data_IF_158569613721
#
_entry.id   IF_158569613721
#
_cell.length_a   1.000
_cell.length_b   1.000
_cell.length_c   1.000
_cell.angle_alpha   90.00
_cell.angle_beta   90.00
_cell.angle_gamma   90.00
#
_symmetry.space_group_name_H-M   'P 1'
#
loop_
_entity.id
_entity.type
_entity.pdbx_description
1 polymer ?
#
# COMPACT_ATOMS: atom_id res chain seq x y z
N UNK A 1 10.81 7.86 7.93
CA UNK A 1 10.16 6.70 8.97
C UNK A 1 8.99 7.54 9.34
N UNK A 2 7.56 6.75 8.63
CA UNK A 2 6.14 7.37 8.86
C UNK A 2 5.75 7.46 10.01
N UNK A 3 5.13 8.34 10.29
CA UNK A 3 4.61 8.39 11.96
C UNK A 3 3.48 7.90 11.65
N UNK A 4 3.43 6.06 12.36
CA UNK A 4 1.64 5.60 12.33
C UNK A 4 1.18 6.28 12.87
N UNK A 5 0.92 6.98 13.93
CA UNK A 5 0.26 7.64 15.08
C UNK A 5 -0.94 8.16 14.10
N UNK A 6 -0.51 9.14 13.24
CA UNK A 6 -0.95 10.28 12.70
C UNK A 6 -1.48 9.68 11.40
N UNK A 7 -1.37 8.40 11.27
CA UNK A 7 -2.34 7.65 10.20
C UNK A 7 -3.20 6.82 10.47
N UNK A 8 -3.85 6.90 11.75
CA UNK A 8 -4.99 6.17 12.13
C UNK A 8 -6.25 6.24 11.22
N UNK A 9 -6.32 7.00 10.64
CA UNK A 9 -7.86 8.25 9.85
C UNK A 9 -7.54 6.90 8.22
N UNK A 10 -6.69 6.29 8.28
CA UNK A 10 -6.27 5.38 6.79
C UNK A 10 -7.35 3.93 7.46
N UNK A 11 -7.70 3.92 8.05
CA UNK A 11 -8.29 2.78 9.09
C UNK A 11 -9.62 3.36 9.39
N UNK A 12 -11.04 2.69 9.10
CA UNK A 12 -12.08 3.02 9.72
C UNK A 12 -12.81 1.91 9.86
N UNK A 13 -13.72 1.95 11.03
CA UNK A 13 -14.61 1.40 11.88
C UNK A 13 -15.36 -0.17 10.70
N UNK A 14 -15.69 0.85 9.87
CA UNK A 14 -16.41 -0.57 9.01
C UNK A 14 -16.11 0.15 7.27
N UNK A 15 -15.90 -0.67 6.77
CA UNK A 15 -15.71 -0.52 4.66
C UNK A 15 -17.20 -0.32 4.68
N UNK A 16 -18.17 -1.25 4.89
CA UNK A 16 -19.49 -1.12 4.62
C UNK A 16 -19.58 0.35 4.83
N UNK A 17 -19.18 1.53 5.23
CA UNK A 17 -20.01 3.09 5.62
C UNK A 17 -21.15 2.84 4.90
N UNK A 18 -21.29 2.94 3.48
CA UNK A 18 -22.32 3.21 2.59
C UNK A 18 -23.92 2.15 2.80
N UNK A 19 -22.94 0.83 3.41
CA UNK A 19 -24.71 -0.13 3.46
C UNK A 19 -25.17 0.38 4.61
N UNK A 20 -24.05 0.77 5.80
CA UNK A 20 -24.86 0.37 7.11
C UNK A 20 -25.46 2.07 7.25
N UNK A 21 -25.38 3.21 6.32
CA UNK A 21 -25.77 4.56 6.35
C UNK A 21 -25.48 5.32 7.16
N UNK A 22 -23.49 5.28 7.37
CA UNK A 22 -22.98 6.10 8.19
C UNK A 22 -21.54 6.43 6.79
N UNK A 23 -21.12 7.38 6.83
CA UNK A 23 -19.80 7.75 5.98
C UNK A 23 -18.73 7.96 6.94
N UNK A 24 -17.78 8.46 6.19
CA UNK A 24 -16.37 8.59 6.86
C UNK A 24 -15.98 9.88 8.00
N UNK A 25 -17.32 10.68 7.46
CA UNK A 25 -17.40 11.82 8.54
C UNK A 25 -18.28 11.45 9.95
N UNK A 26 -18.87 10.46 10.07
CA UNK A 26 -19.63 9.80 10.94
C UNK A 26 -18.70 8.98 12.05
N UNK A 27 -17.47 8.87 11.85
CA UNK A 27 -16.28 8.39 12.75
C UNK A 27 -15.29 9.71 13.22
N UNK A 28 -15.72 10.52 15.08
CA UNK A 28 -15.16 11.46 15.30
C UNK A 28 -13.38 11.08 15.09
N UNK A 29 -12.70 10.21 15.04
CA UNK A 29 -11.45 9.73 14.99
C UNK A 29 -11.01 10.09 13.70
N UNK A 30 -11.57 9.82 12.56
CA UNK A 30 -11.08 10.22 11.16
C UNK A 30 -11.27 11.61 10.89
N UNK A 31 -12.35 12.29 11.45
CA UNK A 31 -12.59 13.86 11.57
C UNK A 31 -11.53 14.74 12.28
N UNK A 32 -11.01 14.35 13.05
CA UNK A 32 -9.93 14.42 14.13
C UNK A 32 -8.44 14.70 13.36
N UNK A 33 -8.40 13.14 12.95
CA UNK A 33 -7.29 12.70 12.62
C UNK A 33 -6.71 13.06 10.93
N UNK A 34 -7.79 13.17 10.07
CA UNK A 34 -7.84 13.16 9.00
C UNK A 34 -6.75 14.36 8.03
N UNK A 35 -7.81 15.88 8.80
CA UNK A 35 -6.90 16.90 8.31
C UNK A 35 -6.52 17.34 9.96
N UNK A 36 -5.05 17.84 9.77
CA UNK A 36 -4.21 17.54 8.19
C UNK A 36 -3.37 17.04 8.40
N UNK A 37 -3.54 15.39 9.21
CA UNK A 37 -2.43 14.12 8.85
C UNK A 37 -2.35 13.78 7.25
N UNK A 38 -3.32 13.69 6.29
CA UNK A 38 -3.23 13.33 5.14
C UNK A 38 -1.97 13.92 4.47
N UNK A 39 -1.84 15.15 4.31
CA UNK A 39 -0.94 16.06 3.19
C UNK A 39 0.33 15.90 4.20
N UNK A 40 0.10 15.53 5.60
CA UNK A 40 1.91 14.95 5.80
C UNK A 40 1.91 13.46 5.88
N UNK A 41 1.46 12.66 5.63
CA UNK A 41 1.32 11.40 5.81
C UNK A 41 1.86 10.92 3.80
N UNK A 42 1.05 11.95 2.76
CA UNK A 42 1.24 11.69 1.61
C UNK A 42 2.98 12.49 1.54
N UNK A 43 3.11 13.32 1.87
CA UNK A 43 4.26 13.87 1.73
C UNK A 43 5.97 12.97 2.47
N UNK A 44 5.51 12.27 3.77
CA UNK A 44 6.22 11.08 4.27
C UNK A 44 6.50 10.50 3.17
N UNK A 45 5.06 9.87 2.55
CA UNK A 45 5.21 8.61 1.05
C UNK A 45 6.45 9.30 0.35
N UNK A 46 6.28 10.71 -0.61
CA UNK A 46 6.77 10.99 -1.45
C UNK A 46 8.39 10.92 -1.17
N UNK A 47 8.67 11.52 0.14
CA UNK A 47 10.35 11.89 0.27
C UNK A 47 10.51 10.82 1.05
N UNK A 48 9.75 9.50 1.39
CA UNK A 48 10.71 8.51 2.32
C UNK A 48 11.84 7.68 1.28
N UNK A 49 12.18 7.04 1.99
CA UNK A 49 13.45 6.23 1.33
C UNK A 49 12.67 4.66 0.63
N UNK A 50 13.28 3.66 -0.22
CA UNK A 50 12.69 2.74 -0.55
C UNK A 50 12.82 1.45 0.32
N UNK A 51 12.94 1.31 1.62
CA UNK A 51 12.97 0.32 2.55
C UNK A 51 11.92 1.04 3.56
N UNK A 52 11.52 2.20 4.26
CA UNK A 52 10.68 3.01 4.48
C UNK A 52 9.26 2.45 3.33
N UNK A 53 9.48 3.32 2.25
CA UNK A 53 8.13 3.04 1.60
C UNK A 53 7.89 1.60 1.92
N UNK A 54 8.42 0.77 0.94
CA UNK A 54 8.36 -1.11 1.22
C UNK A 54 7.75 -1.02 2.21
N UNK A 55 8.50 -1.28 3.36
CA UNK A 55 8.02 -1.44 4.75
C UNK A 55 6.36 -0.76 5.02
N UNK A 56 6.21 0.75 4.91
CA UNK A 56 4.77 1.02 4.96
C UNK A 56 3.87 1.03 4.42
N UNK A 57 4.03 -0.07 2.98
CA UNK A 57 3.09 -0.18 2.11
C UNK A 57 2.71 -1.81 2.56
N UNK A 58 3.94 -2.06 3.01
CA UNK A 58 3.26 -3.69 4.17
C UNK A 58 2.48 -3.45 5.03
N UNK A 59 2.84 -2.57 6.33
CA UNK A 59 2.14 -2.67 6.90
C UNK A 59 0.85 -1.88 6.98
N UNK A 60 0.71 -1.11 6.02
CA UNK A 60 -0.90 -0.55 5.54
C UNK A 60 -1.66 -1.47 5.47
N UNK A 61 -1.27 -3.13 4.63
CA UNK A 61 -2.45 -4.24 4.55
C UNK A 61 -1.77 -5.14 5.58
N UNK A 62 -1.28 -5.04 6.02
CA UNK A 62 -0.68 -6.31 7.47
C UNK A 62 -1.82 -6.42 8.25
N UNK A 63 -2.20 -5.40 9.13
CA UNK A 63 -2.71 -5.74 9.95
C UNK A 63 -4.40 -5.30 9.86
N UNK A 64 -4.57 -4.25 8.56
CA UNK A 64 -6.21 -3.89 8.55
C UNK A 64 -6.49 -3.58 7.35
N UNK A 65 -7.73 -3.56 6.55
CA UNK A 65 -7.67 -3.18 5.58
C UNK A 65 -7.86 -1.48 5.26
N UNK A 66 -7.25 -0.56 4.47
CA UNK A 66 -7.52 0.89 4.72
C UNK A 66 -8.62 0.88 3.44
N UNK A 67 -9.29 1.93 4.39
CA UNK A 67 -10.48 2.56 3.04
C UNK A 67 -10.15 3.15 2.00
N UNK A 68 -9.03 4.50 2.14
CA UNK A 68 -8.86 5.57 1.51
C UNK A 68 -7.48 4.88 0.56
N UNK A 69 -6.90 3.81 0.66
CA UNK A 69 -6.32 2.68 -0.25
C UNK A 69 -7.20 1.63 -0.98
N UNK A 70 -8.24 1.80 -1.35
CA UNK A 70 -8.78 1.34 -2.02
C UNK A 70 -8.72 1.73 -3.61
N UNK A 71 -8.39 2.43 -3.82
CA UNK A 71 -7.18 2.76 -5.22
C UNK A 71 -6.06 3.77 -5.01
N UNK A 72 -5.26 2.38 -5.23
CA UNK A 72 -3.49 3.34 -4.67
C UNK A 72 -3.68 4.26 -6.62
N UNK A 73 -3.15 5.61 -6.54
CA UNK A 73 -3.01 6.37 -7.75
C UNK A 73 -1.60 6.04 -7.84
N UNK A 74 -1.25 5.71 -8.62
CA UNK A 74 0.34 5.14 -8.86
C UNK A 74 1.29 5.68 -9.89
N UNK A 75 0.48 7.08 -10.56
CA UNK A 75 0.76 7.56 -11.29
C UNK A 75 0.37 8.98 -11.22
N UNK A 76 1.08 9.84 -11.88
CA UNK A 76 0.95 11.29 -11.44
C UNK A 76 -0.06 11.99 -12.80
N UNK A 77 -0.66 12.94 -12.84
CA UNK A 77 -1.39 13.37 -13.72
C UNK A 77 -0.14 14.03 -13.93
N UNK A 78 0.52 14.39 -15.76
CA UNK A 78 1.69 15.23 -16.20
C UNK A 78 0.49 16.48 -17.33
N UNK A 79 0.83 17.04 -17.96
CA UNK A 79 0.71 18.29 -18.78
C UNK A 79 1.45 18.03 -19.41
N UNK A 80 0.72 17.92 -21.06
CA UNK A 80 1.73 17.78 -21.77
C UNK A 80 2.43 19.02 -22.48
N UNK A 81 2.85 19.20 -23.57
CA UNK A 81 3.13 20.31 -24.33
C UNK A 81 2.41 22.01 -24.32
N UNK A 82 1.13 21.43 -24.40
CA UNK A 82 -0.25 22.10 -25.20
C UNK A 82 -0.88 22.21 -23.79
N UNK A 83 -0.57 21.91 -22.38
CA UNK A 83 -1.35 21.98 -21.09
C UNK A 83 -2.07 21.35 -20.99
N UNK A 84 -2.35 20.01 -21.82
CA UNK A 84 -3.35 18.73 -21.80
C UNK A 84 -2.81 18.26 -20.61
N UNK A 85 -4.18 17.56 -19.39
CA UNK A 85 -3.59 16.37 -18.48
C UNK A 85 -3.42 15.40 -19.36
N UNK A 86 -2.45 14.06 -19.01
CA UNK A 86 -2.26 13.29 -19.53
C UNK A 86 -1.34 12.40 -18.60
N UNK A 87 -2.09 11.19 -18.27
CA UNK A 87 -1.18 10.31 -17.64
C UNK A 87 -0.09 10.04 -17.94
N UNK A 88 1.05 10.48 -17.21
CA UNK A 88 2.49 10.08 -16.85
C UNK A 88 2.68 9.09 -16.58
N UNK A 89 2.99 8.15 -17.17
CA UNK A 89 3.63 7.10 -16.30
C UNK A 89 5.49 7.11 -15.58
N UNK A 90 5.04 8.11 -15.00
CA UNK A 90 6.03 8.59 -14.01
C UNK A 90 5.18 8.44 -12.59
N UNK A 91 6.34 7.66 -11.64
CA UNK A 91 5.86 7.49 -10.28
C UNK A 91 5.66 9.23 -9.51
N UNK A 92 4.62 9.16 -8.63
CA UNK A 92 4.56 9.91 -7.83
C UNK A 92 5.86 10.18 -6.53
N UNK A 93 6.83 9.17 -6.12
CA UNK A 93 8.07 9.15 -5.63
C UNK A 93 8.98 10.31 -5.92
N UNK A 94 9.20 11.38 -4.91
CA UNK A 94 10.36 12.32 -5.58
C UNK A 94 11.16 11.62 -5.75
N UNK A 95 12.10 10.30 -5.47
CA UNK A 95 13.49 9.60 -5.57
C UNK A 95 13.36 8.95 -6.74
N UNK A 96 12.11 8.47 -7.79
CA UNK A 96 11.81 7.94 -8.80
C UNK A 96 12.84 6.57 -9.11
N UNK A 97 13.26 6.15 -7.77
CA UNK A 97 13.68 4.83 -7.50
C UNK A 97 12.96 3.64 -7.65
N UNK A 98 11.47 3.58 -8.17
CA UNK A 98 11.19 2.87 -8.83
C UNK A 98 9.93 3.18 -9.83
N UNK A 99 9.27 1.79 -10.91
CA UNK A 99 8.45 2.07 -11.61
C UNK A 99 7.20 2.49 -10.90
N UNK A 100 6.25 2.86 -12.04
CA UNK A 100 5.05 3.30 -11.70
C UNK A 100 4.40 1.71 -11.15
N UNK A 101 3.35 1.70 -9.75
CA UNK A 101 3.59 0.43 -8.85
C UNK A 101 2.17 0.27 -10.19
N UNK A 102 1.98 -1.01 -9.79
CA UNK A 102 1.31 -2.38 -10.98
C UNK A 102 0.14 -2.64 -9.67
N UNK A 103 -1.82 -2.27 -9.66
CA UNK A 103 -2.41 -2.29 -8.77
C UNK A 103 -3.29 -2.72 -9.37
N UNK A 104 -3.98 -4.08 -8.81
CA UNK A 104 -4.75 -4.80 -9.67
C UNK A 104 -6.38 -4.93 -8.93
N UNK A 105 -6.92 -4.32 -9.36
CA UNK A 105 -8.74 -4.45 -8.67
C UNK A 105 -9.35 -5.42 -9.23
N UNK A 106 -10.54 -5.82 -8.19
CA UNK A 106 -11.29 -6.65 -8.51
C UNK A 106 -12.51 -5.93 -9.04
N UNK A 107 -13.73 -6.64 -9.64
CA UNK A 107 -14.66 -6.03 -9.94
C UNK A 107 -15.76 -5.00 -9.16
N UNK A 108 -15.30 -4.76 -8.14
CA UNK A 108 -16.11 -3.87 -7.24
C UNK A 108 -14.66 -2.77 -6.44
N UNK A 109 -13.99 -2.72 -7.19
CA UNK A 109 -12.62 -1.76 -6.90
C UNK A 109 -12.03 -1.86 -5.41
N UNK A 110 -12.20 -3.15 -4.83
CA UNK A 110 -10.83 -3.72 -4.32
C UNK A 110 -9.79 -4.27 -4.96
N UNK A 111 -8.64 -3.59 -3.88
CA UNK A 111 -6.93 -4.27 -4.19
C UNK A 111 -6.91 -5.70 -4.16
N UNK A 112 -7.08 -6.33 -5.18
CA UNK A 112 -6.19 -7.63 -5.17
C UNK A 112 -5.07 -7.95 -5.15
N UNK A 113 -3.98 -6.95 -5.23
CA UNK A 113 -2.57 -6.98 -5.15
C UNK A 113 -1.95 -6.13 -5.75
N UNK A 114 -1.01 -5.42 -5.01
CA UNK A 114 0.28 -4.18 -5.57
C UNK A 114 1.11 -4.51 -5.54
N UNK A 115 1.94 -3.92 -7.16
CA UNK A 115 3.46 -4.55 -7.20
C UNK A 115 4.61 -3.70 -7.34
N UNK A 116 5.41 -3.56 -6.69
CA UNK A 116 6.32 -2.45 -6.55
C UNK A 116 7.40 -2.63 -7.75
N UNK A 117 8.13 -2.35 -8.73
CA UNK A 117 8.77 -2.53 -9.46
C UNK A 117 10.19 -1.73 -9.29
N UNK A 118 11.39 -2.52 -8.56
CA UNK A 118 12.33 -1.74 -8.15
C UNK A 118 13.25 -1.16 -9.90
N UNK A 119 13.64 -0.35 -9.78
CA UNK A 119 14.58 0.36 -10.79
C UNK A 119 16.21 0.07 -10.68
N UNK A 120 16.57 -0.50 -9.72
CA UNK A 120 18.11 -0.96 -9.66
C UNK A 120 17.14 -2.36 -8.69
N UNK A 121 18.26 -3.55 -8.59
CA UNK A 121 18.02 -4.54 -7.33
C UNK A 121 18.20 -4.38 -6.31
N UNK A 122 17.53 -4.74 -5.35
CA UNK A 122 17.37 -4.44 -4.18
C UNK A 122 17.78 -5.83 -3.56
N UNK A 123 18.71 -6.19 -3.13
CA UNK A 123 18.98 -7.64 -2.13
C UNK A 123 18.19 -6.88 -0.70
N UNK A 124 18.12 -6.22 -0.21
CA UNK A 124 17.76 -5.66 1.32
C UNK A 124 15.79 -6.44 1.33
N UNK A 125 15.63 -5.78 0.14
CA UNK A 125 14.00 -6.06 0.43
C UNK A 125 13.84 -7.35 0.96
N UNK A 126 14.50 -8.63 0.70
CA UNK A 126 13.67 -9.68 1.79
C UNK A 126 14.18 -9.46 3.71
N UNK A 127 14.57 -8.63 3.96
CA UNK A 127 15.25 -8.38 5.09
C UNK A 127 14.03 -7.42 5.31
N UNK A 128 13.90 -6.13 4.77
CA UNK A 128 12.34 -5.34 5.00
C UNK A 128 11.13 -6.02 5.12
N UNK A 129 10.57 -6.98 4.38
CA UNK A 129 9.75 -8.24 4.22
C UNK A 129 9.47 -8.26 5.59
N UNK A 130 10.62 -9.42 5.92
CA UNK A 130 11.06 -10.27 7.20
C UNK A 130 10.34 -8.92 8.46
N UNK A 131 11.36 -8.00 8.39
CA UNK A 131 11.11 -7.16 9.51
C UNK A 131 9.51 -6.45 9.96
N UNK A 132 8.62 -6.33 8.53
CA UNK A 132 7.73 -5.55 8.94
C UNK A 132 6.95 -6.74 9.18
N UNK A 133 6.79 -7.57 8.11
CA UNK A 133 5.67 -8.72 9.15
C UNK A 133 6.08 -9.36 10.46
N UNK A 134 7.03 -8.82 10.77
CA UNK A 134 7.56 -9.96 12.00
C UNK A 134 6.91 -11.16 12.44
N UNK A 135 6.28 -11.28 13.67
CA UNK A 135 5.67 -12.51 13.83
C UNK A 135 4.16 -13.33 13.32
N UNK A 136 3.94 -12.41 12.10
CA UNK A 136 2.46 -12.39 11.14
C UNK A 136 3.21 -13.61 9.97
N UNK A 137 4.33 -14.38 10.14
CA UNK A 137 5.11 -14.95 8.66
C UNK A 137 4.45 -16.84 9.48
N UNK A 138 3.65 -17.27 8.64
CA UNK A 138 3.18 -18.77 8.83
C UNK A 138 4.25 -19.54 8.11
N UNK A 139 4.34 -19.31 7.10
CA UNK A 139 5.41 -19.81 6.00
C UNK A 139 6.27 -18.61 5.32
N UNK A 140 7.20 -19.60 4.71
CA UNK A 140 8.37 -18.93 4.45
C UNK A 140 8.80 -19.65 2.93
N UNK A 141 9.15 -19.74 1.67
CA UNK A 141 9.09 -20.55 0.63
C UNK A 141 9.77 -20.16 -0.01
N UNK A 142 11.28 -20.42 -0.99
CA UNK A 142 11.55 -20.49 -1.97
C UNK A 142 11.28 -21.35 -3.55
N UNK A 143 10.56 -20.49 -4.07
CA UNK A 143 10.13 -20.85 -5.50
C UNK A 143 10.32 -20.93 -6.82
N UNK A 144 11.57 -21.39 -7.32
CA UNK A 144 11.68 -20.74 -9.21
C UNK A 144 12.25 -19.37 -8.59
N UNK A 145 12.92 -18.80 -7.72
CA UNK A 145 14.20 -18.22 -7.37
C UNK A 145 13.21 -16.63 -6.89
N UNK A 146 11.88 -16.83 -6.54
CA UNK A 146 11.17 -16.13 -5.74
C UNK A 146 10.62 -16.53 -4.56
N UNK A 147 11.20 -15.75 -3.69
CA UNK A 147 10.63 -15.98 -2.05
C UNK A 147 8.87 -15.92 -1.83
N UNK A 148 8.71 -16.67 -1.81
CA UNK A 148 6.80 -16.69 -0.98
C UNK A 148 6.63 -16.52 0.76
N UNK A 149 6.52 -15.32 1.21
CA UNK A 149 5.67 -15.28 3.10
C UNK A 149 4.51 -15.07 2.59
N UNK A 150 3.67 -16.41 2.72
CA UNK A 150 2.39 -16.64 3.61
C UNK A 150 2.24 -15.66 5.13
N UNK A 151 1.00 -15.06 5.00
CA UNK A 151 0.85 -14.53 5.90
C UNK A 151 -0.40 -14.91 7.08
N UNK A 152 -0.65 -15.26 8.28
CA UNK A 152 -1.36 -15.65 9.22
C UNK A 152 -1.76 -14.13 9.25
N UNK A 153 -3.72 -13.93 9.96
CA UNK A 153 -4.38 -13.73 10.33
C UNK A 153 -3.87 -11.96 9.76
N UNK A 154 -4.04 -12.02 8.59
CA UNK A 154 -3.86 -10.65 7.78
C UNK A 154 -4.49 -10.64 6.95
N UNK A 155 -4.92 -8.73 6.29
CA UNK A 155 -5.29 -8.47 5.01
C UNK A 155 -4.30 -8.98 4.12
N UNK A 156 -3.25 -9.42 4.15
CA UNK A 156 -2.10 -9.77 3.31
C UNK A 156 -2.45 -11.42 2.96
N UNK A 157 -2.82 -11.50 2.16
CA UNK A 157 -2.49 -13.48 1.81
C UNK A 157 -1.17 -14.18 1.60
N UNK A 158 -0.35 -13.73 0.50
CA UNK A 158 1.26 -13.13 0.95
C UNK A 158 1.73 -12.62 0.14
N UNK A 159 3.22 -12.57 0.29
CA UNK A 159 4.22 -11.63 -0.38
C UNK A 159 4.94 -12.22 -1.09
N UNK A 160 5.18 -12.09 -2.79
CA UNK A 160 6.74 -12.52 -3.42
C UNK A 160 7.09 -11.62 -3.52
N UNK A 161 8.24 -12.36 -3.85
CA UNK A 161 9.67 -11.16 -3.33
C UNK A 161 10.50 -11.45 -4.64
N UNK A 162 11.28 -10.71 -5.22
CA UNK A 162 12.65 -11.21 -5.61
C UNK A 162 13.49 -10.01 -5.57
N UNK A 163 14.56 -9.73 -5.35
CA UNK A 163 15.77 -8.71 -5.87
C UNK A 163 14.91 -7.12 -6.44
N UNK A 164 14.30 -7.50 -7.64
CA UNK A 164 13.75 -6.57 -8.36
C UNK A 164 12.10 -6.58 -7.92
N UNK A 165 11.90 -7.04 -7.39
CA UNK A 165 10.11 -6.98 -7.59
C UNK A 165 9.62 -7.41 -6.22
N UNK A 166 9.08 -6.10 -5.36
CA UNK A 166 7.58 -6.99 -4.10
C UNK A 166 6.19 -6.99 -4.77
N UNK A 167 5.57 -7.94 -5.00
CA UNK A 167 4.18 -8.28 -5.07
C UNK A 167 3.45 -8.64 -3.69
N UNK A 168 2.26 -7.68 -2.91
CA UNK A 168 1.67 -8.57 -1.87
C UNK A 168 0.60 -8.34 -2.80
N UNK A 169 -0.06 -9.44 -2.19
CA UNK A 169 -1.60 -10.15 -2.66
C UNK A 169 -2.47 -10.43 -1.77
N UNK A 170 -3.52 -9.77 -1.61
CA UNK A 170 -4.87 -9.18 -0.71
C UNK A 170 -5.52 -10.38 -0.24
N UNK A 171 -6.20 -10.67 0.05
CA UNK A 171 -7.37 -12.05 0.90
C UNK A 171 -8.58 -10.97 0.76
N UNK A 172 -9.46 -10.85 -0.67
CA UNK A 172 -10.19 -10.13 -0.67
C UNK A 172 -11.21 -11.03 0.52
N UNK A 173 -11.33 -12.05 0.46
CA UNK A 173 -12.27 -13.09 1.60
C UNK A 173 -12.29 -12.27 2.83
N UNK A 174 -11.23 -11.84 3.21
CA UNK A 174 -11.07 -11.82 4.51
C UNK A 174 -11.18 -10.06 5.06
N UNK A 175 -11.63 -9.41 3.85
CA UNK A 175 -11.37 -7.88 3.89
C UNK A 175 -13.07 -8.37 4.28
N UNK A 176 -13.32 -7.87 5.69
CA UNK A 176 -14.80 -7.99 5.86
C UNK A 176 -15.64 -6.49 5.67
N UNK A 177 -16.19 -6.89 4.52
CA UNK A 177 -17.17 -5.54 3.95
C UNK A 177 -17.58 -5.46 4.94
#
# INVERSE_FOLDING_TARGET
>A
MIDRNVTEWLFYKSIYHRAIGRDKWDDPKWVDLYFPNEEIFCSQIIESGLDDFVKTLIWIFKDQYPIEFASIETCMWGLDKENTPFYEDVNTRKLQDIKPMVVKEDDYGGIQSVAVHFKESQPMVFSWVTSELSDKIDTKKEEDGVMIYTVSDSPINFIEVTKDIITIHIHQDKIVY
#
